data_IF_887658697142
#
_entry.id   IF_887658697142
#
_cell.length_a   1.000
_cell.length_b   1.000
_cell.length_c   1.000
_cell.angle_alpha   90.00
_cell.angle_beta   90.00
_cell.angle_gamma   90.00
#
_symmetry.space_group_name_H-M   'P 1'
#
loop_
_entity.id
_entity.type
_entity.pdbx_description
1 polymer ?
#
# COMPACT_ATOMS: atom_id res chain seq x y z
N UNK A 1 -10.97 53.40 19.98
CA UNK A 1 -11.90 52.02 20.00
C UNK A 1 -12.81 52.19 19.04
N UNK A 2 -12.76 51.02 18.02
CA UNK A 2 -14.05 50.33 17.28
C UNK A 2 -13.52 48.95 17.06
N UNK A 3 -13.80 48.03 17.56
CA UNK A 3 -13.37 46.65 17.06
C UNK A 3 -14.28 46.13 15.93
N UNK A 4 -13.14 45.65 15.27
CA UNK A 4 -13.44 44.72 14.11
C UNK A 4 -13.45 43.51 14.09
N UNK A 5 -13.73 42.54 14.69
CA UNK A 5 -13.87 41.35 14.88
C UNK A 5 -14.24 40.25 13.95
N UNK A 6 -13.92 40.47 12.97
CA UNK A 6 -13.79 39.57 11.50
C UNK A 6 -13.74 38.32 11.88
N UNK A 7 -14.82 37.50 12.38
CA UNK A 7 -15.34 36.37 12.46
C UNK A 7 -15.10 35.02 11.29
N UNK A 8 -13.80 34.21 11.79
CA UNK A 8 -14.36 32.50 11.29
C UNK A 8 -15.27 32.33 9.98
N UNK A 9 -14.54 31.98 8.60
CA UNK A 9 -14.82 30.80 8.26
C UNK A 9 -13.25 30.59 7.75
N UNK A 10 -13.00 29.20 8.91
CA UNK A 10 -11.75 28.37 8.64
C UNK A 10 -12.75 27.37 7.95
N UNK A 11 -12.80 26.68 6.71
CA UNK A 11 -13.37 26.55 5.56
C UNK A 11 -12.57 25.24 6.00
N UNK A 12 -12.64 24.00 6.37
CA UNK A 12 -12.35 23.44 6.37
C UNK A 12 -13.18 22.66 4.87
N UNK A 13 -11.56 22.72 3.76
CA UNK A 13 -11.98 21.84 2.82
C UNK A 13 -11.34 20.87 2.94
N UNK A 14 -12.46 19.49 3.38
CA UNK A 14 -12.70 18.13 3.28
C UNK A 14 -11.97 18.22 1.90
N UNK A 15 -11.25 18.23 1.67
CA UNK A 15 -10.10 17.26 0.53
C UNK A 15 -10.28 15.74 0.54
N UNK A 16 -12.10 15.31 -0.43
CA UNK A 16 -11.90 14.11 -0.56
C UNK A 16 -10.86 13.58 -0.56
N UNK A 17 -9.60 12.79 -0.52
CA UNK A 17 -8.78 12.14 -0.78
C UNK A 17 -9.84 10.70 -1.33
N UNK A 18 -9.11 10.70 -2.54
CA UNK A 18 -9.66 9.78 -3.48
C UNK A 18 -8.88 9.06 -3.35
N UNK A 19 -9.43 7.88 -2.34
CA UNK A 19 -8.66 6.51 -1.86
C UNK A 19 -9.04 5.48 -2.78
N UNK A 20 -8.31 5.09 -3.43
CA UNK A 20 -8.13 4.31 -4.88
C UNK A 20 -8.68 3.25 -4.12
N UNK A 21 -9.98 2.50 -4.51
CA UNK A 21 -10.00 0.83 -4.00
C UNK A 21 -9.48 -0.24 -4.94
N UNK A 22 -8.50 -0.99 -4.44
CA UNK A 22 -8.41 -1.92 -5.14
C UNK A 22 -8.78 -3.59 -3.97
N UNK A 23 -8.44 -4.66 -5.05
CA UNK A 23 -9.20 -6.13 -4.82
C UNK A 23 -7.37 -6.51 -4.53
N UNK A 24 -7.14 -7.40 -3.73
CA UNK A 24 -5.49 -8.61 -4.01
C UNK A 24 -5.93 -8.67 -5.08
N UNK A 25 -4.99 -9.94 -6.01
CA UNK A 25 -4.81 -11.22 -6.37
C UNK A 25 -3.96 -12.18 -5.78
N UNK A 26 -4.02 -13.07 -5.08
CA UNK A 26 -3.48 -13.66 -4.33
C UNK A 26 -2.04 -14.56 -5.12
N UNK A 27 -1.11 -14.75 -4.10
CA UNK A 27 0.25 -15.32 -4.59
C UNK A 27 1.20 -14.52 -4.81
N UNK A 28 0.91 -13.27 -4.83
CA UNK A 28 1.85 -12.49 -4.18
C UNK A 28 2.02 -12.35 -2.93
N UNK A 29 3.36 -11.67 -2.57
CA UNK A 29 4.37 -10.86 -1.21
C UNK A 29 3.62 -9.72 -1.10
N UNK A 30 3.07 -9.48 0.27
CA UNK A 30 3.18 -8.29 0.42
C UNK A 30 3.68 -7.47 1.82
N UNK A 31 4.89 -7.01 1.99
CA UNK A 31 5.82 -6.40 3.25
C UNK A 31 5.31 -4.93 3.76
N UNK A 32 5.61 -4.64 5.15
CA UNK A 32 5.34 -3.14 5.94
C UNK A 32 6.41 -2.47 5.38
N UNK A 33 7.21 -2.56 4.49
CA UNK A 33 8.71 -1.58 4.51
C UNK A 33 8.86 -1.89 2.69
N UNK A 34 8.98 -0.85 1.63
CA UNK A 34 9.29 -1.32 0.45
C UNK A 34 10.12 -1.66 0.35
N UNK A 35 11.78 -1.61 1.05
CA UNK A 35 13.00 -1.83 0.71
C UNK A 35 12.55 -3.50 1.31
N UNK A 36 11.50 -3.77 2.03
CA UNK A 36 11.44 -5.65 1.95
C UNK A 36 11.06 -6.51 1.10
N UNK A 37 10.18 -5.68 0.06
CA UNK A 37 9.69 -5.74 -1.15
C UNK A 37 10.63 -6.18 -2.36
N UNK A 38 11.57 -5.24 -2.38
CA UNK A 38 12.33 -5.14 -2.98
C UNK A 38 13.51 -6.07 -2.46
N UNK A 39 13.65 -6.38 -1.46
CA UNK A 39 14.51 -7.72 -1.31
C UNK A 39 14.10 -9.02 -1.55
N UNK A 40 12.76 -9.00 -1.47
CA UNK A 40 11.77 -10.40 -1.89
C UNK A 40 12.03 -10.63 -2.79
N UNK A 41 11.55 -9.77 -3.93
CA UNK A 41 11.65 -9.87 -5.26
C UNK A 41 13.07 -10.42 -5.57
N UNK A 42 14.16 -9.67 -5.44
CA UNK A 42 15.45 -10.14 -5.32
C UNK A 42 15.43 -12.00 -5.06
N UNK A 43 15.05 -12.14 -3.90
CA UNK A 43 15.21 -13.74 -3.21
C UNK A 43 14.57 -14.54 -4.74
N UNK A 44 13.18 -13.96 -4.84
CA UNK A 44 12.62 -14.53 -5.69
C UNK A 44 13.43 -14.89 -6.85
N UNK A 45 14.08 -13.94 -7.29
CA UNK A 45 14.74 -13.88 -9.03
C UNK A 45 15.79 -15.17 -9.07
N UNK A 46 16.54 -14.73 -7.47
CA UNK A 46 18.03 -15.35 -7.10
C UNK A 46 17.37 -16.98 -6.81
N UNK A 47 15.92 -17.36 -6.70
CA UNK A 47 15.55 -18.69 -6.49
C UNK A 47 16.23 -18.70 -4.86
N UNK A 48 16.48 -17.59 -4.27
CA UNK A 48 16.59 -18.08 -2.92
C UNK A 48 15.69 -18.01 -1.30
N UNK A 49 14.43 -19.21 -1.66
CA UNK A 49 13.44 -19.39 -0.88
C UNK A 49 13.69 -19.48 0.42
N UNK A 50 14.75 -19.60 0.95
CA UNK A 50 15.22 -19.89 2.54
C UNK A 50 15.04 -18.43 3.58
N UNK A 51 15.84 -16.92 2.34
CA UNK A 51 15.51 -15.88 2.85
C UNK A 51 14.08 -15.37 2.28
N UNK A 52 13.56 -15.77 1.50
CA UNK A 52 11.74 -15.49 1.59
C UNK A 52 11.12 -15.48 2.59
N UNK A 53 11.38 -17.13 3.04
CA UNK A 53 10.59 -17.58 3.85
C UNK A 53 11.04 -17.00 5.42
N UNK A 54 12.59 -16.76 5.47
CA UNK A 54 12.91 -15.90 6.43
C UNK A 54 11.79 -14.60 7.03
N UNK A 55 11.86 -14.10 5.83
CA UNK A 55 10.80 -12.72 6.21
C UNK A 55 9.44 -12.53 6.00
N UNK A 56 9.24 -14.09 5.54
CA UNK A 56 8.18 -14.50 6.23
C UNK A 56 7.26 -14.73 7.36
N UNK A 57 8.64 -15.63 8.24
CA UNK A 57 8.71 -16.04 9.44
C UNK A 57 8.72 -15.26 10.41
N UNK A 58 9.29 -13.63 10.43
CA UNK A 58 10.17 -12.77 10.89
C UNK A 58 8.40 -11.81 10.64
N UNK A 59 7.19 -11.95 10.13
CA UNK A 59 6.48 -10.99 9.65
C UNK A 59 6.51 -10.00 8.90
N UNK A 60 7.70 -9.98 8.60
CA UNK A 60 7.87 -8.40 7.44
C UNK A 60 7.37 -8.30 6.42
N UNK A 61 6.92 -9.66 5.59
CA UNK A 61 6.01 -9.65 4.81
C UNK A 61 5.12 -11.08 4.93
N UNK A 62 3.94 -10.90 4.09
CA UNK A 62 3.00 -11.81 3.76
C UNK A 62 2.47 -12.29 2.85
N UNK A 63 2.10 -13.50 2.36
CA UNK A 63 1.94 -13.64 1.26
C UNK A 63 -0.07 -13.48 1.49
N UNK A 64 -0.50 -12.68 -0.08
CA UNK A 64 -1.95 -12.09 -0.24
C UNK A 64 -2.36 -13.58 -0.48
N UNK A 65 -3.60 -13.42 -0.07
CA UNK A 65 -4.82 -13.94 0.08
C UNK A 65 -5.68 -12.94 -1.64
N UNK A 66 -5.89 -13.94 -2.34
CA UNK A 66 -7.08 -13.31 -3.32
C UNK A 66 -8.18 -12.29 -2.66
N UNK A 67 -8.33 -11.88 -3.09
CA UNK A 67 -10.47 -10.84 -3.06
C UNK A 67 -10.47 -10.02 -1.44
N UNK A 68 -9.27 -9.54 -1.28
CA UNK A 68 -9.28 -8.90 -0.31
C UNK A 68 -9.59 -7.37 -0.61
N UNK A 69 -10.45 -6.31 -0.10
CA UNK A 69 -10.31 -5.40 -0.69
C UNK A 69 -9.95 -3.99 0.22
N UNK A 70 -8.80 -3.74 -0.51
CA UNK A 70 -7.79 -2.73 0.12
C UNK A 70 -7.97 -0.97 -0.29
N UNK A 71 -7.45 -0.27 0.60
CA UNK A 71 -7.37 1.30 0.06
C UNK A 71 -5.54 1.44 -0.20
N UNK A 72 -5.74 1.59 -1.65
CA UNK A 72 -4.42 1.92 -2.43
C UNK A 72 -4.13 3.31 -2.31
N UNK A 73 -2.69 4.01 -1.10
CA UNK A 73 -2.46 5.29 -0.65
C UNK A 73 -1.30 4.97 -1.56
N UNK A 74 -0.74 4.82 -2.56
CA UNK A 74 0.11 4.67 -3.50
C UNK A 74 -0.23 3.89 -4.85
N UNK A 75 -0.32 4.71 -5.73
CA UNK A 75 -0.30 4.12 -7.07
C UNK A 75 0.95 3.66 -7.49
N UNK A 76 1.49 2.79 -8.46
CA UNK A 76 2.49 2.22 -9.37
C UNK A 76 2.10 3.22 -9.96
N UNK A 77 1.93 4.21 -10.71
CA UNK A 77 1.74 5.02 -11.70
C UNK A 77 1.71 4.76 -13.06
N UNK A 78 2.38 5.08 -14.04
CA UNK A 78 2.41 4.62 -15.41
C UNK A 78 3.32 3.65 -15.92
N UNK A 79 4.71 3.60 -14.86
CA UNK A 79 6.36 2.96 -15.14
C UNK A 79 6.30 2.22 -13.62
N UNK A 80 5.63 2.62 -12.84
CA UNK A 80 6.04 1.91 -11.14
C UNK A 80 5.59 0.25 -11.02
N UNK A 81 6.30 -0.26 -10.67
CA UNK A 81 6.56 -1.80 -10.63
C UNK A 81 6.01 -2.27 -9.33
N UNK A 82 5.52 -1.44 -8.36
CA UNK A 82 4.97 -1.61 -7.21
C UNK A 82 4.23 -0.63 -6.04
N UNK A 83 3.13 -0.93 -5.13
CA UNK A 83 1.59 -0.39 -5.01
C UNK A 83 1.68 -0.21 -3.22
N UNK A 84 1.46 0.79 -2.84
CA UNK A 84 1.03 1.34 -1.61
C UNK A 84 -0.72 1.24 -1.36
N UNK A 85 -0.29 0.06 -0.31
CA UNK A 85 -2.53 -0.02 0.33
C UNK A 85 -1.80 0.11 1.42
N UNK A 86 -3.19 0.26 2.07
CA UNK A 86 -3.61 0.04 3.37
C UNK A 86 -4.63 -0.96 3.48
N UNK A 87 -4.43 -1.96 4.38
CA UNK A 87 -5.53 -3.06 4.96
C UNK A 87 -5.85 -3.21 6.50
N UNK A 88 -6.85 -3.24 6.81
CA UNK A 88 -7.57 -3.05 8.19
C UNK A 88 -6.54 -1.58 9.14
N UNK A 89 -6.17 -0.73 8.48
CA UNK A 89 -5.07 0.74 9.05
C UNK A 89 -3.63 -0.15 9.07
N UNK A 90 -3.09 -1.32 8.16
CA UNK A 90 -2.10 -1.33 8.41
C UNK A 90 -1.46 -0.99 6.76
N UNK A 91 -0.09 -0.17 6.49
CA UNK A 91 0.40 0.00 5.15
C UNK A 91 0.96 -0.65 5.06
N UNK A 92 0.92 -1.73 3.65
CA UNK A 92 1.82 -2.39 2.81
C UNK A 92 1.83 -1.90 1.74
N UNK A 93 3.12 -2.66 1.34
CA UNK A 93 4.04 -2.81 -0.06
C UNK A 93 4.19 -3.93 -0.79
N UNK A 94 3.68 -3.74 -2.26
CA UNK A 94 3.24 -5.15 -3.09
C UNK A 94 3.50 -5.32 -4.66
N UNK A 95 3.74 -5.51 -5.20
CA UNK A 95 4.20 -5.71 -6.91
C UNK A 95 2.81 -4.93 -7.33
N UNK A 96 2.71 -4.73 -8.43
CA UNK A 96 2.01 -3.97 -9.15
C UNK A 96 0.58 -5.12 -9.88
N UNK A 97 1.13 -6.35 -10.25
CA UNK A 97 0.27 -7.46 -10.45
C UNK A 97 -0.57 -7.86 -9.50
N UNK A 98 -0.24 -7.75 -8.18
CA UNK A 98 -0.81 -8.17 -7.05
C UNK A 98 -2.33 -7.79 -6.81
N UNK A 99 -2.14 -6.67 -7.23
CA UNK A 99 -3.50 -5.41 -7.21
C UNK A 99 -4.40 -5.23 -8.96
N UNK A 100 -5.75 -5.57 -8.41
CA UNK A 100 -6.74 -4.97 -8.84
C UNK A 100 -7.61 -3.43 -9.00
N UNK A 101 -6.84 -2.64 -9.38
CA UNK A 101 -7.61 -1.58 -9.19
C UNK A 101 -9.42 -0.81 -10.08
N UNK A 102 -9.65 -0.39 -9.60
CA UNK A 102 -11.17 0.30 -9.77
C UNK A 102 -12.28 -0.58 -9.80
N UNK A 103 -12.53 -1.35 -8.72
CA UNK A 103 -13.25 -2.31 -8.02
C UNK A 103 -14.35 -1.11 -7.10
#
# INVERSE_FOLDING_TARGET
>A
MKKLIVAIVLGFLSTQVYALSGTTKGGHAACLKKQWLDDVVSFVVAKDMDSFQAYLDSKKCIVLKKGLRVTVTESPGMFGGTAGFVFKGIKFWTVREALEYGN
#
